data_IF_367868817245
#
_entry.id   IF_367868817245
#
_cell.length_a   1.000
_cell.length_b   1.000
_cell.length_c   1.000
_cell.angle_alpha   90.00
_cell.angle_beta   90.00
_cell.angle_gamma   90.00
#
_symmetry.space_group_name_H-M   'P 1'
#
loop_
_entity.id
_entity.type
_entity.pdbx_description
1 polymer ?
#
# COMPACT_ATOMS: atom_id res chain seq x y z
N UNK A 1 9.64 -27.50 16.29
CA UNK A 1 9.72 -26.14 16.40
C UNK A 1 9.32 -25.57 14.85
N UNK A 2 8.36 -24.94 14.48
CA UNK A 2 7.57 -24.28 13.74
C UNK A 2 8.44 -23.11 13.43
N UNK A 3 9.11 -23.24 12.20
CA UNK A 3 9.64 -21.81 12.43
C UNK A 3 8.60 -21.02 11.42
N UNK A 4 8.34 -20.22 11.64
CA UNK A 4 7.57 -19.14 11.15
C UNK A 4 8.54 -18.68 10.15
N UNK A 5 8.65 -19.49 9.14
CA UNK A 5 8.88 -18.30 7.56
C UNK A 5 7.68 -17.24 7.17
N UNK A 6 7.86 -16.29 7.39
CA UNK A 6 7.79 -15.23 7.53
C UNK A 6 7.91 -15.42 5.92
N UNK A 7 7.62 -15.15 4.64
CA UNK A 7 7.56 -14.83 3.57
C UNK A 7 8.43 -13.66 3.24
N UNK A 8 9.05 -13.88 2.14
CA UNK A 8 9.35 -12.48 2.05
C UNK A 8 8.32 -11.52 1.41
N UNK A 9 7.28 -12.26 1.44
CA UNK A 9 5.83 -11.22 1.17
C UNK A 9 4.97 -11.00 2.34
N UNK A 10 5.42 -11.70 3.40
CA UNK A 10 4.67 -11.58 4.74
C UNK A 10 5.68 -10.29 5.65
N UNK A 11 5.89 -9.25 4.81
CA UNK A 11 5.92 -7.92 5.35
C UNK A 11 5.11 -7.01 5.22
N UNK A 12 5.16 -6.23 6.73
CA UNK A 12 4.42 -4.91 6.75
C UNK A 12 4.11 -4.26 5.94
N UNK A 13 4.92 -3.91 4.89
CA UNK A 13 5.37 -3.03 3.88
C UNK A 13 4.40 -4.11 2.65
N UNK A 14 4.65 -5.53 2.42
CA UNK A 14 3.94 -5.93 1.61
C UNK A 14 2.45 -6.14 2.22
N UNK A 15 1.79 -6.38 3.26
CA UNK A 15 0.32 -6.02 3.72
C UNK A 15 -0.37 -4.39 3.44
N UNK A 16 0.64 -3.40 3.79
CA UNK A 16 0.47 -2.01 3.60
C UNK A 16 0.32 -1.99 1.86
N UNK A 17 1.06 -2.21 0.96
CA UNK A 17 1.07 -2.34 -0.19
C UNK A 17 -0.26 -3.16 -1.42
N UNK A 18 -0.31 -4.19 -0.93
CA UNK A 18 -1.87 -4.99 -0.58
C UNK A 18 -2.57 -3.74 -0.50
N UNK A 19 -3.04 -3.42 0.79
CA UNK A 19 -4.57 -2.73 1.31
C UNK A 19 -4.57 -1.32 0.79
N UNK A 20 -3.15 -0.17 0.04
CA UNK A 20 -3.31 0.15 -1.23
C UNK A 20 -4.10 -0.03 -2.18
N UNK A 21 -3.27 -1.01 -2.71
CA UNK A 21 -3.89 -1.33 -4.36
C UNK A 21 -5.15 -1.92 -4.59
N UNK A 22 -5.67 -2.37 -3.26
CA UNK A 22 -7.00 -2.96 -3.24
C UNK A 22 -7.97 -1.75 -3.05
N UNK A 23 -8.18 -0.57 -2.07
CA UNK A 23 -8.35 0.90 -2.19
C UNK A 23 -8.03 1.74 -3.52
N UNK A 24 -7.16 1.28 -4.68
CA UNK A 24 -6.93 2.20 -5.73
C UNK A 24 -8.06 1.94 -6.77
N UNK A 25 -8.08 -0.06 -6.56
CA UNK A 25 -8.76 -0.77 -7.60
C UNK A 25 -10.42 -0.55 -7.68
N UNK A 26 -10.73 -0.29 -6.06
CA UNK A 26 -12.00 -0.09 -6.00
C UNK A 26 -12.40 1.70 -6.56
N UNK A 27 -11.27 2.39 -6.28
CA UNK A 27 -11.52 3.57 -6.57
C UNK A 27 -11.33 3.97 -8.35
N UNK A 28 -11.54 3.04 -9.17
CA UNK A 28 -11.25 2.78 -10.46
C UNK A 28 -9.41 3.23 -11.08
N UNK A 29 -8.59 3.24 -10.40
CA UNK A 29 -7.16 3.27 -10.44
C UNK A 29 -6.38 2.40 -10.75
N UNK A 30 -5.43 2.11 -11.61
CA UNK A 30 -4.96 0.72 -11.96
C UNK A 30 -3.87 0.77 -11.30
N UNK A 31 -2.70 -0.20 -10.99
CA UNK A 31 -1.38 -0.91 -10.01
C UNK A 31 -0.45 -0.12 -10.45
N UNK A 32 -0.57 0.11 -11.90
CA UNK A 32 0.48 0.63 -12.11
C UNK A 32 0.77 2.32 -12.17
N UNK A 33 -0.22 3.05 -11.57
CA UNK A 33 -0.13 4.11 -10.88
C UNK A 33 1.02 4.46 -9.98
N UNK A 34 1.15 3.42 -8.67
CA UNK A 34 2.21 3.65 -7.66
C UNK A 34 3.55 3.26 -7.90
N UNK A 35 4.29 3.78 -7.66
CA UNK A 35 5.69 3.05 -7.65
C UNK A 35 6.27 2.68 -6.00
N UNK A 36 6.72 1.30 -6.12
CA UNK A 36 7.06 0.82 -4.73
C UNK A 36 7.94 1.62 -3.70
N UNK A 37 9.02 2.65 -4.74
CA UNK A 37 9.37 3.16 -3.57
C UNK A 37 9.01 4.68 -2.72
N UNK A 38 7.41 5.00 -3.77
CA UNK A 38 6.61 6.45 -3.10
C UNK A 38 6.06 5.40 -1.85
N UNK A 39 5.57 4.13 -2.19
CA UNK A 39 4.43 3.47 -1.37
C UNK A 39 5.70 3.37 0.31
N UNK A 40 6.54 2.74 -0.12
CA UNK A 40 8.08 2.41 0.62
C UNK A 40 8.21 3.73 1.43
N UNK A 41 8.26 4.74 1.04
CA UNK A 41 8.62 6.45 1.92
C UNK A 41 7.56 6.74 3.05
N UNK A 42 6.16 6.41 2.59
CA UNK A 42 4.98 6.39 3.03
C UNK A 42 5.38 5.73 4.53
N UNK A 43 5.42 4.23 4.10
CA UNK A 43 5.41 3.17 4.67
C UNK A 43 6.73 3.43 6.31
N UNK A 44 8.07 3.91 5.58
CA UNK A 44 8.87 3.68 6.34
C UNK A 44 8.35 5.52 7.58
N UNK A 45 7.53 6.41 6.56
CA UNK A 45 7.47 7.70 7.35
C UNK A 45 6.10 7.20 8.37
N UNK A 46 5.67 6.02 8.51
CA UNK A 46 4.69 5.75 9.12
C UNK A 46 3.24 6.37 8.63
N UNK A 47 3.36 7.18 7.76
CA UNK A 47 1.74 7.48 6.79
C UNK A 47 0.53 6.93 7.11
N UNK A 48 -0.44 7.58 7.47
CA UNK A 48 -1.89 6.72 7.16
C UNK A 48 -2.39 6.05 5.97
N UNK A 49 -3.13 5.05 5.39
CA UNK A 49 -3.23 4.51 4.58
C UNK A 49 -4.11 5.38 3.95
N UNK A 50 -4.69 6.43 4.21
CA UNK A 50 -6.06 7.15 3.85
C UNK A 50 -5.03 8.49 3.63
N UNK A 51 -3.59 8.82 4.00
CA UNK A 51 -3.35 10.08 3.41
C UNK A 51 -2.73 9.58 2.68
N UNK A 52 -2.44 8.32 2.44
CA UNK A 52 -1.57 8.03 1.25
C UNK A 52 -2.46 7.71 0.06
N UNK A 53 -3.65 7.40 -0.03
CA UNK A 53 -4.59 7.25 -1.44
C UNK A 53 -4.80 8.79 -1.66
N UNK A 54 -5.17 9.30 -0.63
CA UNK A 54 -4.73 10.92 -1.09
C UNK A 54 -3.87 11.90 -1.50
N UNK A 55 -2.76 11.44 -1.12
CA UNK A 55 -1.29 11.72 -2.06
C UNK A 55 -1.86 11.14 -3.16
N UNK A 56 -1.81 10.37 -3.52
CA UNK A 56 -2.10 9.33 -4.93
C UNK A 56 -2.76 9.81 -5.33
N UNK A 57 -3.66 10.59 -5.34
CA UNK A 57 -4.97 11.67 -6.33
C UNK A 57 -5.79 10.52 -6.21
N UNK A 58 -6.10 8.78 -5.08
CA UNK A 58 -6.97 8.71 -5.36
C UNK A 58 -8.22 9.34 -4.58
N UNK A 59 -8.46 10.63 -4.72
CA UNK A 59 -9.38 10.96 -3.32
C UNK A 59 -11.18 10.21 -3.51
N UNK A 60 -11.28 8.71 -2.49
CA UNK A 60 -12.22 8.29 -2.29
C UNK A 60 -12.84 8.98 -2.05
N UNK A 61 -14.21 9.64 -2.75
CA UNK A 61 -15.25 10.21 -2.43
C UNK A 61 -15.30 11.85 -2.78
N UNK A 62 -15.40 11.88 -4.26
CA UNK A 62 -15.91 13.26 -4.99
C UNK A 62 -16.74 12.68 -6.03
#
# INVERSE_FOLDING_TARGET
MIRNERFPWDSGFSSFKRRIGEQLQLGGFTDDIVDDSDLLSFYRMGESETYVLSALGCAVGM
#
